data_IF_445266205167
#
_entry.id   IF_445266205167
#
_cell.length_a   1.000
_cell.length_b   1.000
_cell.length_c   1.000
_cell.angle_alpha   90.00
_cell.angle_beta   90.00
_cell.angle_gamma   90.00
#
_symmetry.space_group_name_H-M   'P 1'
#
loop_
_entity.id
_entity.type
_entity.pdbx_description
1 polymer ?
#
# COMPACT_ATOMS: atom_id res chain seq x y z
N UNK A 1 -4.75 -2.80 -31.25
CA UNK A 1 -3.58 -3.20 -30.43
C UNK A 1 -3.99 -4.17 -29.39
N UNK A 2 -2.72 -4.85 -29.51
CA UNK A 2 -3.40 -5.85 -28.31
C UNK A 2 -2.33 -5.23 -27.10
N UNK A 3 -3.01 -5.66 -26.22
CA UNK A 3 -2.20 -5.22 -24.54
C UNK A 3 -2.39 -6.57 -23.89
N UNK A 4 -1.29 -6.73 -22.91
CA UNK A 4 -1.11 -8.12 -22.40
C UNK A 4 -1.13 -7.89 -20.88
N UNK A 5 -2.56 -8.20 -20.26
CA UNK A 5 -2.19 -7.52 -18.62
C UNK A 5 -1.79 -8.37 -17.84
N UNK A 6 -0.69 -8.68 -17.27
CA UNK A 6 0.12 -9.53 -16.09
C UNK A 6 -0.65 -8.70 -14.48
N UNK A 7 -0.63 -10.14 -13.70
CA UNK A 7 -1.07 -10.07 -12.32
C UNK A 7 -2.43 -9.37 -12.42
N UNK A 8 -3.01 -9.80 -13.71
CA UNK A 8 -4.85 -9.52 -13.16
C UNK A 8 -5.37 -10.56 -12.46
N UNK A 9 -6.07 -10.06 -11.08
CA UNK A 9 -7.19 -11.04 -10.49
C UNK A 9 -8.51 -11.15 -11.25
N UNK A 10 -9.65 -11.88 -11.07
CA UNK A 10 -10.43 -12.04 -11.16
C UNK A 10 -11.52 -10.73 -10.99
N UNK A 11 -12.13 -10.06 -10.14
CA UNK A 11 -12.71 -8.66 -10.32
C UNK A 11 -11.70 -7.66 -10.72
N UNK A 12 -10.73 -7.48 -11.07
CA UNK A 12 -10.10 -6.62 -11.92
C UNK A 12 -10.25 -6.98 -13.67
N UNK A 13 -10.14 -8.16 -14.39
CA UNK A 13 -10.28 -8.69 -15.56
C UNK A 13 -11.80 -8.35 -15.47
N UNK A 14 -12.84 -8.44 -14.71
CA UNK A 14 -14.02 -8.38 -14.84
C UNK A 14 -14.55 -6.93 -15.15
N UNK A 15 -14.11 -5.74 -14.45
CA UNK A 15 -14.21 -4.47 -14.62
C UNK A 15 -13.16 -4.15 -15.97
N UNK A 16 -11.95 -4.53 -16.34
CA UNK A 16 -11.69 -4.01 -17.26
C UNK A 16 -12.35 -4.97 -18.93
N UNK A 17 -12.69 -5.58 -18.79
CA UNK A 17 -13.42 -6.53 -19.93
C UNK A 17 -14.34 -4.92 -19.63
N UNK A 18 -15.46 -4.77 -18.70
CA UNK A 18 -16.33 -3.60 -19.24
C UNK A 18 -16.55 -2.26 -19.94
N UNK A 19 -14.82 -1.82 -19.91
CA UNK A 19 -14.44 -0.87 -20.02
C UNK A 19 -12.90 -0.71 -21.67
N UNK A 20 -13.22 -2.16 -22.19
CA UNK A 20 -12.03 -2.07 -23.11
C UNK A 20 -12.92 -1.74 -24.14
N UNK A 21 -11.88 -0.75 -25.05
CA UNK A 21 -12.46 -0.12 -26.50
C UNK A 21 -12.43 -1.37 -27.42
N UNK A 22 -13.28 -1.16 -28.38
CA UNK A 22 -13.16 -2.13 -29.29
C UNK A 22 -12.02 -2.55 -30.31
N UNK A 23 -11.21 -1.54 -29.96
CA UNK A 23 -10.08 -1.39 -31.00
C UNK A 23 -9.06 -2.14 -30.07
N UNK A 24 -9.13 -2.39 -28.76
CA UNK A 24 -8.07 -3.33 -27.90
C UNK A 24 -8.66 -4.84 -27.34
N UNK A 25 -7.76 -5.40 -28.16
CA UNK A 25 -7.48 -7.15 -27.70
C UNK A 25 -6.65 -7.42 -26.53
N UNK A 26 -7.05 -7.53 -25.55
CA UNK A 26 -6.54 -7.86 -24.27
C UNK A 26 -6.75 -9.18 -23.84
N UNK A 27 -5.55 -9.54 -23.89
CA UNK A 27 -4.91 -10.82 -22.72
C UNK A 27 -4.65 -10.87 -21.22
N UNK A 28 -4.89 -11.54 -20.15
CA UNK A 28 -5.10 -11.78 -19.48
C UNK A 28 -4.29 -12.78 -18.55
N UNK A 29 -3.51 -12.59 -17.73
CA UNK A 29 -2.76 -13.72 -16.79
C UNK A 29 -3.08 -13.49 -15.15
N UNK A 30 -3.05 -13.90 -14.59
CA UNK A 30 -2.76 -13.89 -13.20
C UNK A 30 -1.25 -14.26 -12.55
N UNK A 31 -0.41 -13.96 -13.48
CA UNK A 31 1.18 -14.65 -13.34
C UNK A 31 1.94 -13.20 -13.23
N UNK A 32 3.16 -12.89 -12.65
CA UNK A 32 3.84 -11.93 -12.75
C UNK A 32 4.47 -12.15 -14.45
N UNK A 33 5.11 -11.16 -14.97
CA UNK A 33 5.96 -11.67 -16.16
C UNK A 33 6.92 -12.59 -15.65
N UNK A 34 7.77 -13.18 -14.54
CA UNK A 34 8.23 -13.87 -14.49
C UNK A 34 7.78 -15.11 -14.13
N UNK A 35 6.80 -15.31 -13.68
CA UNK A 35 5.92 -17.28 -13.79
C UNK A 35 5.50 -16.94 -14.77
N UNK A 36 5.19 -16.37 -15.59
CA UNK A 36 4.61 -16.62 -17.17
C UNK A 36 5.48 -17.24 -17.66
N UNK A 37 7.28 -16.84 -17.71
CA UNK A 37 7.95 -17.26 -18.32
C UNK A 37 8.39 -16.63 -20.02
N UNK A 38 7.65 -15.76 -19.84
CA UNK A 38 7.78 -14.87 -21.31
C UNK A 38 9.40 -14.38 -21.36
N UNK A 39 9.84 -14.95 -22.43
CA UNK A 39 10.87 -14.60 -22.67
C UNK A 39 11.19 -13.25 -23.75
N UNK A 40 9.72 -13.08 -24.77
CA UNK A 40 9.81 -11.53 -25.49
C UNK A 40 8.69 -11.54 -25.05
N UNK A 41 8.03 -10.32 -25.03
CA UNK A 41 6.88 -9.35 -24.95
C UNK A 41 5.92 -10.24 -25.78
N UNK A 42 4.88 -10.36 -25.21
CA UNK A 42 3.44 -10.89 -25.80
C UNK A 42 2.80 -10.17 -26.60
N UNK A 43 2.87 -8.74 -26.40
CA UNK A 43 2.35 -7.45 -26.60
C UNK A 43 2.48 -5.65 -27.21
N UNK A 44 2.52 -5.25 -27.51
CA UNK A 44 3.10 -4.24 -28.13
C UNK A 44 3.16 -3.14 -26.58
N UNK A 45 1.83 -3.46 -26.25
CA UNK A 45 1.38 -2.78 -24.91
C UNK A 45 1.51 -3.35 -24.00
N UNK A 46 2.24 -3.21 -22.10
CA UNK A 46 1.79 -4.71 -21.18
C UNK A 46 1.89 -3.41 -20.26
N UNK A 47 0.58 -4.06 -19.55
CA UNK A 47 -0.03 -3.97 -18.75
C UNK A 47 0.40 -5.02 -17.20
N UNK A 48 0.83 -4.10 -15.96
CA UNK A 48 1.74 -5.07 -14.88
C UNK A 48 0.93 -4.39 -13.55
N UNK A 49 1.19 -4.69 -12.82
CA UNK A 49 0.83 -3.97 -11.03
C UNK A 49 2.87 -3.88 -10.55
N UNK A 50 2.80 -4.71 -9.23
CA UNK A 50 4.48 -4.17 -8.05
C UNK A 50 4.81 -5.25 -8.32
N UNK A 51 4.72 -6.46 -9.09
CA UNK A 51 5.72 -7.84 -8.24
C UNK A 51 6.12 -8.52 -9.84
N UNK A 52 5.84 -7.82 -10.77
CA UNK A 52 6.11 -8.11 -12.17
C UNK A 52 7.58 -7.03 -12.67
N UNK A 53 8.83 -7.85 -13.03
CA UNK A 53 9.85 -7.17 -13.29
C UNK A 53 10.31 -6.76 -14.91
N UNK A 54 9.92 -5.37 -15.23
CA UNK A 54 10.24 -6.21 -16.91
C UNK A 54 11.80 -6.13 -17.28
N UNK A 55 11.77 -7.16 -18.12
CA UNK A 55 13.36 -7.57 -18.66
C UNK A 55 13.67 -6.76 -19.48
N UNK A 56 15.03 -6.44 -19.18
CA UNK A 56 16.07 -5.07 -20.29
C UNK A 56 16.01 -5.63 -21.23
N UNK A 57 15.81 -7.14 -21.93
CA UNK A 57 15.86 -7.40 -23.47
C UNK A 57 14.42 -6.64 -23.85
N UNK A 58 13.73 -6.52 -23.38
CA UNK A 58 12.25 -6.28 -24.03
C UNK A 58 12.45 -4.65 -24.31
N UNK A 59 13.57 -3.79 -23.71
CA UNK A 59 13.73 -2.14 -23.98
C UNK A 59 13.70 -2.46 -25.80
N UNK A 60 12.75 -1.17 -26.29
CA UNK A 60 12.84 -1.26 -27.93
C UNK A 60 11.85 -2.11 -28.79
N UNK A 61 11.78 -3.06 -27.88
CA UNK A 61 10.35 -4.31 -28.39
C UNK A 61 9.16 -3.89 -27.48
N UNK A 62 8.67 -3.31 -26.74
CA UNK A 62 7.66 -2.81 -26.18
C UNK A 62 7.42 -1.19 -26.20
N UNK A 63 6.41 -1.11 -26.61
CA UNK A 63 6.27 0.32 -26.89
C UNK A 63 5.49 1.30 -25.45
N UNK A 64 5.16 0.72 -24.76
CA UNK A 64 4.78 1.09 -23.27
C UNK A 64 4.92 0.06 -22.50
N UNK A 65 4.91 0.74 -21.14
CA UNK A 65 4.10 -0.71 -20.10
C UNK A 65 3.21 0.69 -19.16
N UNK A 66 1.96 0.07 -18.75
CA UNK A 66 0.74 0.48 -17.95
C UNK A 66 1.19 -0.24 -16.12
N UNK A 67 1.15 1.02 -15.57
CA UNK A 67 1.38 0.15 -13.53
C UNK A 67 -0.15 -0.18 -13.73
N UNK A 68 -0.73 -0.32 -13.54
CA UNK A 68 -2.34 -0.25 -12.52
C UNK A 68 -2.04 -0.43 -11.19
N UNK A 69 -1.38 0.89 -10.44
CA UNK A 69 -0.75 0.77 -9.30
C UNK A 69 -0.59 2.63 -9.04
N UNK A 70 -0.47 2.94 -7.89
CA UNK A 70 -0.62 4.68 -7.28
C UNK A 70 0.68 4.65 -6.91
N UNK A 71 1.58 3.92 -6.68
CA UNK A 71 3.50 3.72 -6.39
C UNK A 71 3.81 3.22 -7.66
N UNK A 72 4.69 3.78 -8.25
CA UNK A 72 5.64 3.50 -9.56
C UNK A 72 7.02 3.68 -9.20
N UNK A 73 7.72 3.34 -7.88
CA UNK A 73 9.01 3.11 -7.67
C UNK A 73 9.65 1.48 -7.94
N UNK A 74 8.67 0.96 -8.33
CA UNK A 74 8.89 -0.11 -9.40
C UNK A 74 9.35 -0.14 -10.87
N UNK A 75 8.81 1.31 -10.75
CA UNK A 75 9.68 1.75 -12.91
C UNK A 75 10.29 2.62 -13.01
N UNK A 76 10.73 3.29 -11.61
CA UNK A 76 12.08 4.21 -11.76
C UNK A 76 13.09 3.53 -12.70
N UNK A 77 13.46 4.75 -13.65
CA UNK A 77 14.93 4.28 -14.51
C UNK A 77 14.30 3.08 -15.32
N UNK A 78 13.28 2.59 -15.59
CA UNK A 78 12.89 2.09 -17.27
C UNK A 78 13.18 2.47 -18.27
N UNK A 79 13.67 1.88 -19.13
CA UNK A 79 13.93 2.53 -20.23
C UNK A 79 12.48 2.66 -21.73
N UNK A 80 11.45 2.05 -20.83
CA UNK A 80 10.43 2.11 -21.59
C UNK A 80 9.49 2.99 -21.45
N UNK A 81 8.99 3.79 -22.01
CA UNK A 81 7.23 4.76 -21.66
C UNK A 81 6.54 4.00 -21.26
N UNK A 82 6.20 4.78 -19.44
CA UNK A 82 5.39 4.27 -18.50
C UNK A 82 4.93 5.37 -17.91
N UNK A 83 3.47 4.46 -17.33
CA UNK A 83 2.17 4.92 -17.15
C UNK A 83 1.84 4.42 -15.80
N UNK A 84 1.17 4.83 -15.19
CA UNK A 84 0.77 4.91 -13.46
C UNK A 84 -0.48 5.09 -13.51
N UNK A 85 -1.29 5.19 -12.55
CA UNK A 85 -2.65 5.22 -11.76
C UNK A 85 -2.68 6.26 -10.48
N UNK A 86 -2.45 7.36 -10.53
CA UNK A 86 -2.36 8.15 -9.80
C UNK A 86 -3.80 8.56 -8.36
N UNK A 87 -4.80 8.03 -8.18
CA UNK A 87 -5.96 8.47 -8.02
C UNK A 87 -6.89 7.38 -7.99
N UNK A 88 -6.90 6.62 -8.15
CA UNK A 88 -7.85 5.18 -7.90
C UNK A 88 -8.36 4.96 -6.48
N UNK A 89 -7.08 4.68 -5.79
CA UNK A 89 -7.38 3.65 -4.16
C UNK A 89 -7.13 4.88 -3.25
N UNK A 90 -6.83 6.36 -3.51
CA UNK A 90 -6.74 7.11 -2.36
C UNK A 90 -7.26 6.74 -1.40
N UNK A 91 -8.89 6.89 -1.27
CA UNK A 91 -9.94 6.96 -0.36
C UNK A 91 -9.93 5.32 0.19
N UNK A 92 -10.08 4.10 -0.82
CA UNK A 92 -9.72 2.86 0.15
C UNK A 92 -8.91 2.67 0.64
N UNK A 93 -7.85 2.97 0.85
CA UNK A 93 -6.26 3.06 1.26
C UNK A 93 -6.53 3.56 2.46
N UNK A 94 -7.11 4.82 2.68
CA UNK A 94 -7.09 5.57 3.59
C UNK A 94 -8.51 5.01 4.85
N UNK A 95 -9.58 3.91 4.38
CA UNK A 95 -10.62 3.37 4.85
C UNK A 95 -9.70 2.64 5.53
N UNK A 96 -8.98 1.73 4.80
CA UNK A 96 -8.05 0.64 5.31
C UNK A 96 -7.15 1.17 6.65
N UNK A 97 -6.77 2.46 6.22
CA UNK A 97 -5.54 2.84 7.22
C UNK A 97 -6.20 2.79 8.72
N UNK A 98 -7.29 3.89 8.46
CA UNK A 98 -8.72 4.22 9.92
C UNK A 98 -8.88 2.81 10.31
N UNK A 99 -9.23 2.04 9.39
CA UNK A 99 -9.86 0.32 10.13
C UNK A 99 -8.96 -0.41 10.88
N UNK A 100 -7.56 -0.21 10.16
CA UNK A 100 -7.03 -1.29 11.00
C UNK A 100 -6.38 0.16 12.38
N UNK A 101 -5.71 1.16 12.50
CA UNK A 101 -6.14 1.93 13.88
C UNK A 101 -7.48 1.55 14.65
N UNK A 102 -8.77 1.61 14.13
CA UNK A 102 -9.89 1.10 15.40
C UNK A 102 -9.51 -0.08 15.56
N UNK A 103 -9.45 -1.12 14.91
CA UNK A 103 -9.06 -2.89 14.82
C UNK A 103 -7.96 -3.11 16.30
N UNK A 104 -6.71 -2.25 15.92
CA UNK A 104 -5.80 -2.05 16.89
C UNK A 104 -6.38 -1.65 18.48
N UNK A 105 -6.42 -0.07 18.19
CA UNK A 105 -7.51 0.48 19.81
C UNK A 105 -7.98 -0.41 19.98
N UNK A 106 -8.82 -1.55 19.63
CA UNK A 106 -10.46 -2.03 20.22
C UNK A 106 -9.51 -3.36 20.52
N UNK A 107 -8.69 -3.84 20.27
CA UNK A 107 -8.25 -5.00 20.46
C UNK A 107 -8.90 -5.70 19.93
N UNK A 108 -9.45 -5.72 18.23
CA UNK A 108 -10.01 -6.44 17.89
C UNK A 108 -9.56 -7.66 17.71
N UNK A 109 -8.38 -8.04 16.99
CA UNK A 109 -8.02 -10.03 17.02
C UNK A 109 -7.90 -10.55 18.58
N UNK A 110 -8.06 -9.50 19.43
CA UNK A 110 -8.53 -10.58 20.86
C UNK A 110 -9.42 -10.63 21.18
N UNK A 111 -10.29 -9.73 21.24
CA UNK A 111 -11.42 -9.93 20.86
C UNK A 111 -12.42 -11.27 20.28
N UNK A 112 -12.11 -11.35 19.10
CA UNK A 112 -12.09 -12.60 18.41
C UNK A 112 -11.63 -14.34 18.72
N UNK A 113 -10.22 -13.65 18.92
CA UNK A 113 -10.06 -14.96 19.80
C UNK A 113 -10.20 -15.37 21.50
N UNK A 114 -10.96 -14.31 22.12
CA UNK A 114 -11.62 -14.89 23.25
C UNK A 114 -13.30 -15.29 22.93
N UNK A 115 -13.69 -15.20 22.05
CA UNK A 115 -15.18 -15.05 21.59
C UNK A 115 -15.71 -16.28 22.20
N UNK A 116 -15.93 -17.97 22.04
CA UNK A 116 -15.56 -18.87 22.49
C UNK A 116 -15.82 -19.04 23.63
N UNK A 117 -14.73 -18.83 24.32
CA UNK A 117 -14.78 -18.51 25.59
C UNK A 117 -15.49 -17.75 26.67
N UNK A 118 -16.34 -16.64 25.81
CA UNK A 118 -16.72 -15.71 26.59
C UNK A 118 -16.31 -14.22 27.42
N UNK A 119 -14.85 -14.52 27.15
CA UNK A 119 -14.38 -14.04 28.11
C UNK A 119 -13.96 -12.61 28.01
N UNK A 120 -13.60 -10.92 28.55
CA UNK A 120 -13.70 -10.18 28.50
C UNK A 120 -12.37 -9.31 29.46
N UNK A 121 -11.75 -10.22 29.93
CA UNK A 121 -10.67 -9.07 31.07
C UNK A 121 -9.20 -9.21 29.95
N UNK A 122 -8.59 -8.01 30.12
CA UNK A 122 -7.82 -7.69 29.24
C UNK A 122 -7.64 -7.34 27.63
N UNK A 123 -9.45 -7.01 27.47
CA UNK A 123 -9.79 -6.24 26.34
C UNK A 123 -10.14 -5.10 26.56
N UNK A 124 -10.40 -4.02 27.47
CA UNK A 124 -10.55 -2.72 27.70
C UNK A 124 -9.89 -2.18 26.63
N UNK A 125 -10.08 -1.43 25.42
CA UNK A 125 -9.34 -0.71 24.39
C UNK A 125 -9.65 0.55 24.49
N UNK A 126 -9.06 1.03 23.49
CA UNK A 126 -9.51 3.31 23.73
C UNK A 126 -10.05 3.14 22.35
N UNK A 127 -10.86 4.87 22.61
CA UNK A 127 -11.27 5.62 21.46
C UNK A 127 -10.86 6.08 20.15
N UNK A 128 -10.96 6.88 19.36
CA UNK A 128 -10.31 7.57 18.46
C UNK A 128 -10.07 8.82 18.68
N UNK A 129 -11.69 9.28 19.20
CA UNK A 129 -11.34 10.83 20.04
C UNK A 129 -10.65 10.98 20.91
N UNK A 130 -10.17 12.04 20.07
CA UNK A 130 -8.89 13.02 21.53
C UNK A 130 -7.39 12.19 21.04
N UNK A 131 -7.01 11.25 20.20
CA UNK A 131 -6.48 10.49 20.16
C UNK A 131 -5.42 11.43 19.00
N UNK A 132 -4.37 11.73 19.55
CA UNK A 132 -3.36 11.83 18.32
C UNK A 132 -2.59 11.24 17.61
N UNK A 133 -2.69 11.31 16.35
CA UNK A 133 -2.51 10.85 15.12
C UNK A 133 -1.11 11.98 14.02
N UNK A 134 0.10 11.07 14.05
CA UNK A 134 0.88 11.08 13.08
C UNK A 134 0.42 10.81 11.69
N UNK A 135 0.34 11.60 10.53
CA UNK A 135 0.34 11.03 9.33
C UNK A 135 1.72 11.49 8.66
N UNK A 136 2.60 10.06 8.50
CA UNK A 136 3.77 10.74 7.13
C UNK A 136 3.69 10.56 6.31
N UNK A 137 4.15 11.28 5.34
CA UNK A 137 3.29 11.05 3.83
C UNK A 137 1.93 11.70 3.82
N UNK A 138 1.69 13.04 3.34
CA UNK A 138 0.40 13.74 3.18
C UNK A 138 0.29 13.99 1.83
N UNK A 139 0.20 13.00 1.20
CA UNK A 139 -0.10 13.32 -0.49
C UNK A 139 -1.56 12.81 -0.68
N UNK A 140 -2.28 12.23 -2.01
CA UNK A 140 -3.72 11.70 -2.30
C UNK A 140 -3.84 10.85 -0.63
N UNK A 141 -3.61 9.90 -0.92
CA UNK A 141 -3.83 8.46 0.47
C UNK A 141 -3.64 9.72 1.98
N UNK A 142 -2.79 10.13 1.98
CA UNK A 142 -2.50 10.45 3.90
C UNK A 142 -3.56 11.50 3.88
N UNK A 143 -3.60 12.44 2.63
CA UNK A 143 -4.78 13.60 2.95
C UNK A 143 -6.18 12.90 3.04
N UNK A 144 -6.51 12.00 2.04
CA UNK A 144 -7.79 11.12 2.90
C UNK A 144 -7.63 10.56 4.63
N UNK A 145 -6.51 10.04 4.58
CA UNK A 145 -6.71 9.87 6.03
C UNK A 145 -6.86 10.91 7.48
N UNK A 146 -6.04 11.78 6.96
CA UNK A 146 -6.47 12.96 8.14
C UNK A 146 -8.00 13.55 7.68
N UNK A 147 -8.48 13.82 6.70
CA UNK A 147 -9.74 14.07 6.53
C UNK A 147 -11.03 12.91 7.89
N UNK A 148 -10.71 11.75 7.45
CA UNK A 148 -11.36 10.62 8.06
C UNK A 148 -11.16 10.75 9.42
N UNK A 149 -9.95 11.11 9.94
CA UNK A 149 -9.33 10.94 11.21
C UNK A 149 -9.69 12.09 12.18
N UNK A 150 -9.95 12.93 11.48
CA UNK A 150 -10.54 14.36 11.82
C UNK A 150 -12.32 14.57 12.36
N UNK A 151 -12.80 13.63 11.23
CA UNK A 151 -14.32 12.67 11.50
C UNK A 151 -14.39 12.23 13.07
N UNK A 152 -13.30 11.80 13.00
CA UNK A 152 -13.56 10.51 14.31
C UNK A 152 -13.08 11.25 15.38
N UNK A 153 -12.91 13.13 15.55
CA UNK A 153 -12.56 13.53 16.73
C UNK A 153 -10.98 13.27 17.21
N UNK A 154 -9.84 12.68 16.49
CA UNK A 154 -8.45 12.98 16.46
C UNK A 154 -7.92 13.96 16.11
N UNK A 155 -6.54 14.45 16.74
CA UNK A 155 -6.09 15.28 16.46
C UNK A 155 -4.87 14.84 15.59
N UNK A 156 -4.71 15.50 14.49
CA UNK A 156 -3.76 15.24 13.66
C UNK A 156 -2.67 16.08 12.81
N UNK A 157 -1.51 15.97 13.03
CA UNK A 157 -0.44 16.36 12.59
C UNK A 157 -0.18 15.56 11.33
N UNK A 158 0.79 16.37 9.81
CA UNK A 158 1.01 15.65 9.33
C UNK A 158 2.69 15.68 9.16
N UNK A 159 3.72 15.18 8.78
CA UNK A 159 4.81 15.19 8.03
C UNK A 159 4.98 14.97 6.31
N UNK A 160 5.60 15.85 5.84
CA UNK A 160 5.67 15.53 4.55
C UNK A 160 6.94 16.69 4.16
N UNK A 161 8.03 16.30 2.50
CA UNK A 161 8.81 17.06 2.65
C UNK A 161 7.83 18.80 2.00
N UNK A 162 6.57 18.96 1.49
CA UNK A 162 5.98 19.78 0.97
C UNK A 162 4.86 19.72 1.44
N UNK A 163 4.60 20.98 2.43
CA UNK A 163 3.26 21.48 3.17
C UNK A 163 2.12 21.57 1.92
N UNK A 164 1.30 20.96 0.97
CA UNK A 164 0.75 21.10 0.33
C UNK A 164 -0.80 21.76 0.58
N UNK A 165 -1.27 21.72 2.16
CA UNK A 165 -2.74 21.13 2.34
C UNK A 165 -2.47 22.33 3.51
N UNK A 166 -3.10 23.49 3.45
CA UNK A 166 -3.07 24.27 4.58
C UNK A 166 -4.22 24.73 5.46
N UNK A 167 -4.49 23.22 5.53
CA UNK A 167 -5.89 23.27 6.52
C UNK A 167 -5.19 21.35 7.48
N UNK A 168 -3.81 21.55 7.56
CA UNK A 168 -3.41 20.23 8.09
C UNK A 168 -1.91 21.45 8.88
N UNK A 169 -1.97 20.53 9.88
CA UNK A 169 -0.83 20.93 10.77
C UNK A 169 0.55 20.66 10.42
N UNK A 170 1.18 20.98 9.76
CA UNK A 170 2.60 20.16 8.96
C UNK A 170 3.80 20.34 10.92
N UNK A 171 4.46 19.08 10.75
CA UNK A 171 5.65 19.05 12.17
C UNK A 171 6.36 18.38 11.52
N UNK A 172 7.95 18.72 12.42
CA UNK A 172 8.93 17.75 11.99
C UNK A 172 8.59 16.41 12.61
N UNK A 173 9.44 15.37 12.02
CA UNK A 173 9.09 14.08 12.32
C UNK A 173 9.26 14.08 13.83
N UNK A 174 10.50 14.34 14.56
CA UNK A 174 10.67 13.92 15.87
C UNK A 174 10.09 14.91 16.91
N UNK A 175 8.89 15.77 16.80
CA UNK A 175 7.99 16.37 17.36
C UNK A 175 6.79 15.83 16.97
N UNK A 176 6.56 15.27 15.64
CA UNK A 176 5.73 14.26 15.73
C UNK A 176 5.81 12.74 16.31
N UNK A 177 6.64 12.14 16.52
CA UNK A 177 6.57 11.08 17.04
C UNK A 177 6.86 10.77 18.69
N UNK A 178 7.61 12.05 19.28
CA UNK A 178 7.25 12.36 20.72
C UNK A 178 5.63 12.81 21.05
N UNK A 179 4.60 13.14 19.76
CA UNK A 179 3.63 13.81 20.56
C UNK A 179 2.11 12.76 20.26
N UNK A 180 2.98 11.90 19.31
CA UNK A 180 1.69 10.84 18.30
C UNK A 180 1.41 9.29 19.44
N UNK A 181 0.40 9.31 19.69
CA UNK A 181 -0.70 7.83 20.11
C UNK A 181 -0.64 6.75 18.81
N UNK A 182 -0.81 7.33 17.81
CA UNK A 182 -0.73 6.62 16.38
C UNK A 182 0.03 7.23 15.39
N UNK A 183 1.00 6.44 14.47
CA UNK A 183 1.28 6.92 13.21
C UNK A 183 0.72 5.82 12.49
N UNK A 184 1.04 6.85 11.19
CA UNK A 184 0.33 5.94 9.74
C UNK A 184 1.52 6.37 8.93
N UNK A 185 1.89 5.68 7.74
CA UNK A 185 3.12 5.54 7.23
C UNK A 185 1.87 5.75 5.72
N UNK A 186 2.05 6.62 4.87
CA UNK A 186 1.46 6.82 4.07
C UNK A 186 2.62 7.46 2.55
N UNK A 187 3.57 7.29 2.94
CA UNK A 187 4.77 7.84 2.14
C UNK A 187 5.02 7.18 0.69
N UNK A 188 5.69 7.65 -0.37
CA UNK A 188 6.22 7.14 -1.66
C UNK A 188 7.62 6.77 -1.24
N UNK A 189 7.89 5.40 -1.47
CA UNK A 189 9.24 4.79 -1.45
C UNK A 189 10.46 5.54 -2.14
N UNK A 190 11.37 6.05 -1.91
CA UNK A 190 12.70 6.03 -2.46
C UNK A 190 14.16 5.56 -2.15
N UNK A 191 14.47 5.37 -2.92
CA UNK A 191 16.53 5.07 -2.19
C UNK A 191 16.78 5.72 -0.86
N UNK A 192 16.57 6.82 -0.50
CA UNK A 192 16.76 7.67 0.34
C UNK A 192 16.22 7.25 1.82
N UNK A 193 14.66 6.96 1.43
CA UNK A 193 13.98 6.39 2.84
C UNK A 193 13.45 5.22 3.12
N UNK A 194 14.52 4.03 2.52
CA UNK A 194 14.44 2.66 3.29
C UNK A 194 14.32 2.54 4.78
N UNK A 195 14.35 1.67 5.33
CA UNK A 195 13.78 1.43 6.88
C UNK A 195 13.86 3.06 7.82
N UNK A 196 13.26 3.87 6.58
CA UNK A 196 12.73 5.01 7.53
C UNK A 196 12.05 5.00 8.94
N UNK A 197 11.10 4.04 9.25
CA UNK A 197 10.35 4.01 10.73
C UNK A 197 11.34 2.08 10.86
N UNK A 198 13.00 2.61 11.01
CA UNK A 198 13.82 1.52 12.02
C UNK A 198 13.40 1.62 13.40
N UNK A 199 14.14 0.23 14.20
CA UNK A 199 14.05 0.53 15.87
C UNK A 199 14.34 1.77 15.99
N UNK A 200 15.85 2.48 15.44
CA UNK A 200 16.06 3.87 16.32
C UNK A 200 14.87 5.19 16.23
N UNK A 201 14.47 5.02 15.12
CA UNK A 201 13.34 5.92 14.31
C UNK A 201 11.67 5.27 15.88
N UNK A 202 11.63 4.73 15.32
CA UNK A 202 10.26 4.07 16.67
C UNK A 202 10.49 4.75 17.75
N UNK A 203 11.80 4.10 18.15
CA UNK A 203 12.18 4.29 19.88
C UNK A 203 12.35 5.86 20.18
N UNK A 204 12.23 6.20 19.40
CA UNK A 204 12.10 7.96 19.59
C UNK A 204 10.60 8.10 20.13
N UNK A 205 9.37 7.57 19.37
CA UNK A 205 7.76 7.26 19.69
C UNK A 205 7.76 7.25 21.12
N UNK A 206 6.20 7.65 21.87
CA UNK A 206 5.94 7.34 22.85
C UNK A 206 5.89 5.77 23.03
N UNK A 207 6.11 5.09 24.39
CA UNK A 207 5.55 3.94 24.06
C UNK A 207 4.24 3.31 24.50
N UNK A 208 4.15 2.76 23.60
CA UNK A 208 2.75 2.35 23.55
C UNK A 208 1.83 2.48 22.06
N UNK A 209 3.21 3.51 21.19
CA UNK A 209 2.48 3.79 20.32
C UNK A 209 1.81 2.94 19.24
N UNK A 210 0.43 2.89 18.77
CA UNK A 210 0.00 2.35 17.69
C UNK A 210 0.71 2.71 16.31
N UNK A 211 1.03 1.50 15.48
CA UNK A 211 1.94 1.69 14.21
C UNK A 211 1.16 1.33 12.95
N UNK A 212 1.22 1.99 11.79
CA UNK A 212 0.06 1.55 10.90
C UNK A 212 1.02 2.08 9.50
N UNK A 213 1.35 0.64 8.60
CA UNK A 213 1.93 0.79 7.16
C UNK A 213 0.84 0.45 6.26
N UNK A 214 0.49 1.11 5.21
CA UNK A 214 -0.31 1.13 4.57
C UNK A 214 0.33 1.27 3.16
N UNK A 215 2.10 1.34 3.20
CA UNK A 215 2.45 2.62 1.75
C UNK A 215 3.19 1.49 1.05
N UNK A 216 4.56 1.08 1.89
CA UNK A 216 5.81 0.11 1.19
C UNK A 216 6.52 -0.35 2.13
N UNK A 217 6.57 -1.89 2.27
CA UNK A 217 7.06 -2.83 3.40
C UNK A 217 8.67 -2.53 3.60
N UNK A 218 9.47 -2.02 2.35
CA UNK A 218 10.59 -1.22 2.92
C UNK A 218 11.47 -0.39 3.99
N UNK A 219 9.52 0.16 4.18
CA UNK A 219 9.71 1.28 5.46
C UNK A 219 10.07 0.63 6.65
N UNK A 220 9.52 -0.95 7.16
CA UNK A 220 9.60 -1.39 8.01
C UNK A 220 10.38 -2.83 8.30
N UNK A 221 11.18 -2.71 8.62
CA UNK A 221 12.18 -3.93 9.05
C UNK A 221 11.63 -4.59 9.57
N UNK A 222 11.35 -5.54 9.16
CA UNK A 222 10.64 -7.07 9.82
C UNK A 222 11.18 -7.12 11.33
N UNK A 223 12.68 -6.98 11.19
CA UNK A 223 13.19 -7.35 12.54
C UNK A 223 13.50 -5.94 13.70
N UNK A 224 13.31 -5.35 13.44
CA UNK A 224 12.96 -3.85 14.04
C UNK A 224 11.65 -3.85 14.45
N UNK A 225 10.78 -3.91 14.11
CA UNK A 225 8.80 -4.48 14.72
C UNK A 225 8.91 -5.23 15.67
N UNK A 226 9.61 -6.86 15.54
CA UNK A 226 9.62 -7.90 16.43
C UNK A 226 10.24 -7.12 18.05
N UNK A 227 11.38 -6.29 17.85
CA UNK A 227 12.41 -5.94 19.12
C UNK A 227 11.10 -4.94 19.42
N UNK A 228 10.89 -3.65 18.76
CA UNK A 228 10.29 -3.03 19.07
C UNK A 228 8.57 -3.71 20.27
N UNK A 229 7.97 -4.41 19.30
CA UNK A 229 6.88 -5.19 19.76
C UNK A 229 7.32 -6.00 21.44
N UNK A 230 8.30 -6.58 21.04
CA UNK A 230 8.70 -7.83 22.62
C UNK A 230 9.30 -6.70 23.31
N UNK A 231 9.88 -5.54 23.16
CA UNK A 231 10.22 -4.51 24.18
C UNK A 231 8.81 -3.73 24.67
N UNK A 232 7.59 -4.14 24.46
CA UNK A 232 6.41 -3.45 24.73
C UNK A 232 6.22 -1.76 24.32
N UNK A 233 7.45 -1.63 23.54
CA UNK A 233 7.33 -0.22 22.72
C UNK A 233 6.17 0.10 21.88
N UNK A 234 5.79 -0.67 21.01
CA UNK A 234 4.62 -0.79 20.10
C UNK A 234 3.47 -1.16 20.90
N UNK A 235 2.98 -0.51 21.24
CA UNK A 235 1.32 -0.95 21.72
C UNK A 235 0.29 -2.24 20.37
N UNK A 236 0.77 -1.62 19.27
CA UNK A 236 0.12 -2.09 18.19
C UNK A 236 0.45 -1.79 16.72
N UNK A 237 0.75 -3.50 16.09
CA UNK A 237 1.08 -3.33 14.83
C UNK A 237 0.27 -3.50 13.73
N UNK A 238 -0.24 -2.42 12.54
CA UNK A 238 -0.62 -2.93 11.24
C UNK A 238 0.08 -2.83 10.02
N UNK A 239 0.16 -3.55 9.13
CA UNK A 239 0.74 -4.08 8.35
C UNK A 239 0.29 -4.38 7.03
N UNK A 240 0.34 -3.71 6.19
CA UNK A 240 -0.49 -4.17 5.13
C UNK A 240 0.53 -4.39 3.82
N UNK A 241 1.60 -4.43 3.87
CA UNK A 241 3.03 -4.43 3.12
C UNK A 241 3.68 -4.90 3.65
N UNK A 242 4.81 -6.04 3.35
CA UNK A 242 6.14 -6.33 4.15
C UNK A 242 7.41 -5.82 2.66
N UNK A 243 8.37 -6.25 3.73
CA UNK A 243 9.58 -6.59 2.90
C UNK A 243 9.54 -7.42 2.22
N UNK A 244 10.23 -7.42 1.09
CA UNK A 244 10.27 -9.16 0.38
C UNK A 244 8.70 -9.65 -0.40
N UNK A 245 7.76 -8.82 -0.19
CA UNK A 245 6.87 -9.03 -0.04
C UNK A 245 6.37 -10.55 -1.06
N UNK A 246 7.07 -10.83 -2.24
CA UNK A 246 7.09 -11.93 -3.35
C UNK A 246 7.61 -13.13 -2.34
N UNK A 247 9.00 -13.18 -2.01
CA UNK A 247 9.09 -14.25 -1.02
C UNK A 247 8.54 -14.72 0.02
N UNK A 248 7.88 -13.81 0.79
CA UNK A 248 6.92 -13.68 1.83
C UNK A 248 5.47 -14.47 1.30
N UNK A 249 4.92 -14.30 0.35
CA UNK A 249 3.99 -14.52 -0.56
C UNK A 249 4.11 -16.28 -0.87
N UNK A 250 5.51 -16.77 -1.14
CA UNK A 250 5.76 -17.49 -1.36
C UNK A 250 5.68 -18.34 -1.04
N UNK A 251 6.80 -18.34 0.56
CA UNK A 251 6.94 -18.91 2.20
C UNK A 251 5.27 -18.95 2.79
N UNK A 252 4.66 -18.43 3.01
CA UNK A 252 2.88 -18.48 3.43
C UNK A 252 2.17 -19.87 2.52
N UNK A 253 2.42 -19.41 1.05
CA UNK A 253 1.46 -20.42 0.11
C UNK A 253 1.67 -21.62 0.71
N UNK A 254 3.31 -22.13 0.64
CA UNK A 254 4.24 -23.53 1.08
C UNK A 254 4.12 -23.65 2.16
N UNK A 255 3.58 -22.97 3.45
CA UNK A 255 3.40 -23.44 4.32
C UNK A 255 4.63 -23.35 5.87
N UNK A 256 5.78 -23.31 5.03
CA UNK A 256 6.86 -23.09 5.48
C UNK A 256 7.37 -21.47 6.49
N UNK A 257 5.96 -20.86 6.23
CA UNK A 257 6.44 -19.50 7.39
C UNK A 257 6.87 -19.77 8.55
N UNK A 258 7.48 -19.71 9.42
CA UNK A 258 7.89 -19.04 10.66
C UNK A 258 7.49 -17.60 10.56
N UNK A 259 6.96 -16.68 10.17
CA UNK A 259 7.23 -15.03 10.04
C UNK A 259 6.25 -14.78 11.49
N UNK A 260 7.80 -13.60 11.69
CA UNK A 260 7.86 -13.60 13.41
C UNK A 260 6.94 -12.91 13.57
N UNK A 261 6.39 -12.12 13.58
CA UNK A 261 4.65 -10.98 13.24
C UNK A 261 3.41 -12.06 13.41
N UNK A 262 3.36 -13.13 12.70
CA UNK A 262 2.00 -13.66 12.78
C UNK A 262 1.64 -14.47 14.37
N UNK A 263 0.84 -14.50 14.44
CA UNK A 263 -0.72 -14.74 15.55
C UNK A 263 -0.01 -14.24 17.04
N UNK A 264 0.66 -12.60 16.75
CA UNK A 264 0.67 -12.09 18.12
C UNK A 264 -0.58 -10.97 18.63
N UNK A 265 -1.27 -10.94 19.56
CA UNK A 265 -2.53 -10.29 19.74
C UNK A 265 -2.57 -9.02 19.58
N UNK A 266 -1.36 -8.22 19.69
CA UNK A 266 -1.51 -6.85 18.98
C UNK A 266 -1.17 -6.63 17.51
N UNK A 267 -1.20 -7.69 16.73
CA UNK A 267 -0.64 -7.35 15.52
C UNK A 267 -2.08 -7.95 14.32
N UNK A 268 -2.02 -6.92 13.12
CA UNK A 268 -3.06 -7.14 12.08
C UNK A 268 -1.88 -6.99 10.92
N UNK A 269 -2.31 -7.86 10.23
CA UNK A 269 -1.45 -8.16 9.09
C UNK A 269 -2.58 -8.62 7.86
N UNK A 270 -2.57 -8.02 6.62
CA UNK A 270 -3.54 -8.23 5.42
C UNK A 270 -2.35 -8.05 4.34
N UNK A 271 -2.88 -8.96 3.45
CA UNK A 271 -2.01 -9.09 2.06
C UNK A 271 -2.03 -7.91 0.84
N UNK A 272 -1.40 -6.96 1.48
CA UNK A 272 -1.36 -5.96 0.20
C UNK A 272 -2.70 -5.58 -0.23
N UNK A 273 -3.98 -5.15 0.44
CA UNK A 273 -5.15 -5.29 -0.06
C UNK A 273 -5.88 -4.15 0.41
N UNK A 274 -5.11 -2.62 0.99
CA UNK A 274 -5.43 -1.79 1.35
C UNK A 274 -6.60 -1.42 0.08
N UNK A 275 -6.10 -1.30 -1.24
CA UNK A 275 -6.77 -0.89 -2.47
C UNK A 275 -8.00 -1.23 -3.14
N UNK A 276 -8.07 -2.89 -2.13
CA UNK A 276 -9.28 -3.49 -2.95
C UNK A 276 -10.49 -3.19 -2.70
N UNK A 277 -11.20 -2.45 -2.81
CA UNK A 277 -12.74 -2.09 -2.96
C UNK A 277 -13.20 -2.10 -4.20
N UNK A 278 -14.96 -2.65 -4.47
CA UNK A 278 -15.19 -2.54 -5.64
C UNK A 278 -15.09 -1.19 -6.24
N UNK A 279 -15.35 -0.12 -5.36
CA UNK A 279 -15.35 1.08 -6.28
C UNK A 279 -13.82 1.29 -6.40
N UNK A 280 -13.14 1.44 -6.04
CA UNK A 280 -11.58 1.43 -6.01
C UNK A 280 -10.76 -0.03 -7.44
N UNK A 281 -11.21 -0.63 -8.03
CA UNK A 281 -10.96 -1.78 -8.69
C UNK A 281 -11.96 -0.92 -9.99
N UNK A 282 -13.50 -0.62 -9.92
CA UNK A 282 -13.66 0.43 -10.95
C UNK A 282 -13.06 1.48 -11.42
N UNK A 283 -12.52 1.99 -10.69
CA UNK A 283 -12.21 3.26 -10.60
C UNK A 283 -10.43 2.96 -11.28
N UNK A 284 -9.78 1.83 -11.27
CA UNK A 284 -8.71 1.50 -11.74
C UNK A 284 -8.31 1.10 -12.74
N UNK A 285 -10.20 0.20 -13.18
CA UNK A 285 -10.12 -0.31 -14.26
C UNK A 285 -10.19 0.91 -15.50
N UNK A 286 -11.05 2.02 -15.55
CA UNK A 286 -11.59 3.07 -15.89
C UNK A 286 -10.09 4.17 -16.33
N UNK A 287 -9.43 4.20 -15.04
CA UNK A 287 -7.63 5.21 -15.19
C UNK A 287 -6.98 3.99 -16.16
N UNK A 288 -6.90 2.37 -16.11
CA UNK A 288 -6.60 2.25 -17.05
C UNK A 288 -6.67 2.00 -18.57
N UNK A 289 -7.88 2.36 -18.72
CA UNK A 289 -8.63 2.60 -20.44
C UNK A 289 -7.94 3.75 -20.80
N UNK A 290 -8.34 5.31 -19.72
CA UNK A 290 -7.39 5.92 -20.12
C UNK A 290 -6.08 6.43 -20.59
N UNK A 291 -5.11 5.21 -19.60
CA UNK A 291 -3.76 5.49 -20.27
C UNK A 291 -3.75 4.78 -21.31
N UNK A 292 -4.48 3.37 -21.68
CA UNK A 292 -4.24 2.80 -23.41
C UNK A 292 -4.62 3.62 -24.08
N UNK A 293 -5.45 4.23 -24.17
CA UNK A 293 -6.75 4.98 -25.29
C UNK A 293 -5.71 6.33 -25.69
N UNK A 294 -4.93 7.11 -24.45
CA UNK A 294 -4.33 7.89 -24.23
C UNK A 294 -3.47 7.51 -25.43
N UNK A 295 -2.19 6.81 -25.06
CA UNK A 295 -1.52 6.05 -25.38
C UNK A 295 -1.27 5.60 -27.07
N UNK A 296 -2.32 5.02 -27.30
CA UNK A 296 -3.09 4.51 -28.86
C UNK A 296 -2.79 6.04 -29.94
N UNK A 297 -3.81 6.96 -29.08
CA UNK A 297 -3.41 8.08 -30.09
C UNK A 297 -2.53 9.37 -30.11
N UNK A 298 -1.49 9.39 -28.63
CA UNK A 298 -0.34 10.47 -28.63
C UNK A 298 0.95 9.22 -28.93
N UNK A 299 1.18 8.20 -28.40
CA UNK A 299 2.01 7.17 -28.06
C UNK A 299 3.05 8.01 -26.63
N UNK A 300 2.19 8.11 -25.73
CA UNK A 300 2.74 8.72 -24.73
C UNK A 300 1.30 8.62 -23.37
N UNK A 301 2.15 8.79 -22.22
CA UNK A 301 0.92 8.15 -21.22
C UNK A 301 0.30 9.54 -20.57
N UNK A 302 -0.61 9.47 -20.43
CA UNK A 302 -1.70 10.60 -19.69
C UNK A 302 -1.27 10.66 -18.52
N UNK A 303 -0.63 9.77 -17.47
CA UNK A 303 -0.09 10.29 -16.25
C UNK A 303 1.56 9.34 -16.55
N UNK A 304 2.66 9.91 -17.36
CA UNK A 304 3.61 9.04 -16.90
C UNK A 304 4.29 9.07 -15.59
N UNK A 305 5.04 8.17 -15.68
CA UNK A 305 6.21 8.15 -14.43
C UNK A 305 6.90 8.86 -14.44
N UNK A 306 7.26 9.54 -13.20
CA UNK A 306 8.30 10.79 -13.19
C UNK A 306 9.48 10.92 -13.96
#
# INVERSE_FOLDING_TARGET
>A
MDVHFYEAFEEEIAMLRQHLPAQVHAHFTSDTIQESGDTEPPAELISIRTQSVIPPAWTGKVSGVVSRTTGYDHLVGCRIPCGYLPHYCSHAVAEQAILLVMALLRKLPAQIAQFPAFHRDGLTGGECAGKKLLVVGVGNIGTEIVKIAQALGMQVHGVDLVEKHASISYVTLDDGLAWADIIICAMNLTKENVAYFSYETLKRARKGVVFVNVARGEFTPTEDMVMLLDESHLGGLALDVYENESKLAVALRSGQSGFPLLGRPNVILTPHNAFNTAEAVDRKARQTIQQIEYFIAHKWFLWPVP
#
